data_IF_849704027009
#
_entry.id   IF_849704027009
#
_cell.length_a   1.000
_cell.length_b   1.000
_cell.length_c   1.000
_cell.angle_alpha   90.00
_cell.angle_beta   90.00
_cell.angle_gamma   90.00
#
_symmetry.space_group_name_H-M   'P 1'
#
loop_
_entity.id
_entity.type
_entity.pdbx_description
1 polymer ?
#
# COMPACT_ATOMS: atom_id res chain seq x y z
N UNK A 1 -19.23 -0.07 6.27
CA UNK A 1 -18.92 1.17 5.70
C UNK A 1 -19.64 0.98 4.14
N UNK A 2 -20.10 1.61 3.82
CA UNK A 2 -20.51 2.06 2.22
C UNK A 2 -19.35 2.46 1.40
N UNK A 3 -19.83 2.27 0.27
CA UNK A 3 -18.98 3.56 -0.61
C UNK A 3 -18.98 4.61 -0.72
N UNK A 4 -20.17 5.34 -0.22
CA UNK A 4 -19.92 6.62 -0.13
C UNK A 4 -19.43 7.10 0.88
N UNK A 5 -19.03 6.32 2.38
CA UNK A 5 -18.24 6.49 2.96
C UNK A 5 -16.77 6.91 2.88
N UNK A 6 -16.86 6.24 1.73
CA UNK A 6 -15.29 6.08 1.29
C UNK A 6 -15.20 7.47 0.11
N UNK A 7 -15.31 7.77 -0.37
CA UNK A 7 -15.95 8.58 -1.91
C UNK A 7 -16.21 9.64 -1.98
N UNK A 8 -17.48 9.96 -0.89
CA UNK A 8 -18.43 11.16 -0.61
C UNK A 8 -19.73 10.32 -0.97
N UNK A 9 -20.13 11.72 -0.89
CA UNK A 9 -21.77 11.76 -1.45
C UNK A 9 -22.06 13.54 -1.85
N UNK A 10 -23.49 13.89 -2.98
CA UNK A 10 -23.99 15.09 -3.16
C UNK A 10 -25.50 15.06 -1.80
N UNK A 11 -24.96 16.18 -1.16
CA UNK A 11 -26.67 16.66 -0.81
C UNK A 11 -27.66 17.72 -1.35
N UNK A 12 -28.55 17.56 -1.36
CA UNK A 12 -29.51 18.77 -2.10
C UNK A 12 -29.60 20.34 -0.80
N UNK A 13 -28.41 20.97 -1.35
CA UNK A 13 -28.97 22.80 -0.54
C UNK A 13 -29.13 23.42 -0.97
N UNK A 14 -30.32 24.07 -0.45
CA UNK A 14 -30.40 25.22 -1.32
C UNK A 14 -31.02 24.97 -2.92
N UNK A 15 -31.60 24.21 -3.75
CA UNK A 15 -31.20 24.06 -5.15
C UNK A 15 -30.33 23.54 -5.23
N UNK A 16 -29.20 23.45 -4.66
CA UNK A 16 -27.76 23.04 -5.62
C UNK A 16 -27.54 21.67 -4.76
N UNK A 17 -26.76 20.82 -6.20
CA UNK A 17 -25.90 19.73 -5.28
C UNK A 17 -24.70 20.26 -4.31
N UNK A 18 -24.58 19.90 -3.17
CA UNK A 18 -22.90 19.79 -2.48
C UNK A 18 -22.43 18.94 -2.22
N UNK A 19 -21.27 18.38 -2.20
CA UNK A 19 -20.39 17.86 -2.53
C UNK A 19 -20.06 17.62 -0.86
N UNK A 20 -20.25 16.07 0.19
CA UNK A 20 -20.10 15.75 1.07
C UNK A 20 -18.64 15.07 0.93
N UNK A 21 -17.55 15.17 1.02
CA UNK A 21 -16.32 14.42 1.07
C UNK A 21 -16.47 13.45 1.69
N UNK A 22 -15.76 12.28 1.07
CA UNK A 22 -15.54 11.00 2.01
C UNK A 22 -14.23 10.64 2.55
N UNK A 23 -14.26 9.64 3.19
CA UNK A 23 -12.79 9.31 3.91
C UNK A 23 -11.42 9.66 3.06
N UNK A 24 -11.50 9.31 1.80
CA UNK A 24 -10.36 9.82 0.85
C UNK A 24 -9.66 11.07 0.53
N UNK A 25 -10.96 12.17 1.23
CA UNK A 25 -10.33 13.26 1.02
C UNK A 25 -9.38 13.89 1.76
N UNK A 26 -8.21 13.13 2.31
CA UNK A 26 -7.02 12.89 3.12
C UNK A 26 -5.69 12.87 2.77
N UNK A 27 -4.81 13.19 3.30
CA UNK A 27 -3.26 12.86 2.90
C UNK A 27 -2.92 11.69 3.24
N UNK A 28 -3.04 10.98 4.59
CA UNK A 28 -3.25 9.91 4.76
C UNK A 28 -4.64 8.57 5.00
N UNK A 29 -4.68 7.88 5.14
CA UNK A 29 -5.87 7.16 5.17
C UNK A 29 -5.39 5.42 5.43
N UNK A 30 -6.10 5.06 6.65
CA UNK A 30 -5.82 4.17 7.80
C UNK A 30 -6.98 2.87 6.92
N UNK A 31 -7.43 2.38 6.25
CA UNK A 31 -8.13 1.37 6.04
C UNK A 31 -8.35 -0.08 6.88
N UNK A 32 -8.67 -0.09 7.82
CA UNK A 32 -8.53 -0.94 8.87
C UNK A 32 -9.66 -2.00 8.48
N UNK A 33 -8.63 -3.30 8.72
CA UNK A 33 -9.59 -4.38 8.36
C UNK A 33 -10.28 -4.76 6.88
N UNK A 34 -9.72 -4.18 6.01
CA UNK A 34 -10.32 -4.08 4.71
C UNK A 34 -11.26 -5.16 4.39
N UNK A 35 -10.53 -6.40 4.60
CA UNK A 35 -10.99 -7.37 4.13
C UNK A 35 -12.65 -7.83 5.05
N UNK A 36 -12.88 -7.15 5.81
CA UNK A 36 -14.33 -7.18 6.53
C UNK A 36 -15.25 -6.08 5.54
N UNK A 37 -15.04 -5.54 4.99
CA UNK A 37 -15.77 -4.40 3.98
C UNK A 37 -15.94 -5.35 2.77
N UNK A 38 -17.57 -4.57 2.74
CA UNK A 38 -17.81 -5.05 1.29
C UNK A 38 -16.93 -4.89 -0.01
N UNK A 39 -17.45 -5.83 -1.16
CA UNK A 39 -16.48 -5.77 -2.50
C UNK A 39 -16.59 -4.36 -3.25
N UNK A 40 -17.64 -3.56 -3.34
CA UNK A 40 -18.30 -2.67 -3.40
C UNK A 40 -17.85 -1.45 -3.07
N UNK A 41 -17.08 -1.83 -1.81
CA UNK A 41 -16.38 -0.56 -0.88
C UNK A 41 -14.83 -1.11 -0.76
N UNK A 42 -14.18 -2.00 -0.98
CA UNK A 42 -13.50 -2.40 -1.31
C UNK A 42 -12.61 -1.17 -3.05
N UNK A 43 -13.53 -2.29 -3.83
CA UNK A 43 -13.39 -1.19 -5.20
C UNK A 43 -13.51 0.48 -5.32
N UNK A 44 -14.50 1.08 -4.40
CA UNK A 44 -14.09 2.39 -4.60
C UNK A 44 -12.93 2.73 -3.93
N UNK A 45 -12.49 2.36 -2.98
CA UNK A 45 -11.20 2.68 -2.47
C UNK A 45 -9.96 2.30 -3.12
N UNK A 46 -10.28 1.09 -3.93
CA UNK A 46 -8.71 0.96 -4.91
C UNK A 46 -8.97 1.89 -6.02
N UNK A 47 -10.06 2.38 -6.63
CA UNK A 47 -10.14 2.64 -7.72
C UNK A 47 -9.60 4.37 -7.56
N UNK A 48 -9.84 4.32 -6.12
CA UNK A 48 -9.53 6.43 -5.79
C UNK A 48 -7.95 6.15 -5.38
N UNK A 49 -7.32 4.97 -4.99
CA UNK A 49 -5.87 4.83 -5.26
C UNK A 49 -4.85 4.85 -6.34
N UNK A 50 -6.15 4.26 -7.52
CA UNK A 50 -4.98 4.46 -8.34
C UNK A 50 -5.40 5.96 -9.44
N UNK A 51 -6.62 5.92 -9.51
CA UNK A 51 -7.13 6.83 -10.23
C UNK A 51 -6.46 8.62 -9.79
N UNK A 52 -6.22 8.31 -8.61
CA UNK A 52 -5.93 9.66 -7.74
C UNK A 52 -7.15 10.87 -7.35
N UNK A 53 -8.35 10.29 -7.99
CA UNK A 53 -9.49 10.87 -8.06
C UNK A 53 -10.65 10.51 -7.67
N UNK A 54 -11.80 11.28 -7.22
CA UNK A 54 -13.47 10.25 -7.19
C UNK A 54 -14.19 11.15 -8.01
N UNK A 55 -15.00 10.26 -8.72
CA UNK A 55 -16.23 10.83 -9.52
C UNK A 55 -17.37 10.63 -8.81
N UNK A 56 -18.36 11.76 -8.03
CA UNK A 56 -19.75 11.53 -7.86
C UNK A 56 -20.73 12.47 -8.75
N UNK A 57 -21.68 11.63 -8.82
CA UNK A 57 -22.64 12.84 -9.53
C UNK A 57 -22.29 13.13 -10.77
N UNK A 58 -21.49 12.84 -11.43
CA UNK A 58 -20.86 13.43 -12.53
C UNK A 58 -19.61 13.99 -12.54
N UNK A 59 -19.31 14.55 -11.26
CA UNK A 59 -18.22 15.57 -10.71
C UNK A 59 -17.45 15.24 -10.52
N UNK A 60 -15.91 15.13 -10.64
CA UNK A 60 -14.78 14.62 -10.85
C UNK A 60 -14.07 15.56 -9.46
N UNK A 61 -13.39 14.94 -8.35
CA UNK A 61 -12.81 15.83 -7.02
C UNK A 61 -11.29 15.27 -7.05
N UNK A 62 -10.08 16.01 -7.33
CA UNK A 62 -8.95 15.18 -7.26
C UNK A 62 -8.82 15.21 -5.51
N UNK A 63 -7.57 13.61 -5.16
CA UNK A 63 -7.46 13.77 -4.02
C UNK A 63 -6.41 14.46 -3.12
N UNK A 64 -6.19 14.57 -2.36
CA UNK A 64 -5.19 15.63 -1.89
C UNK A 64 -3.70 14.71 -1.80
N UNK A 65 -2.84 15.66 -2.37
CA UNK A 65 -1.38 15.38 -2.53
C UNK A 65 -0.49 15.44 -1.03
N UNK A 66 0.36 14.86 -1.01
CA UNK A 66 0.37 12.76 -1.27
C UNK A 66 -1.12 11.93 -0.80
N UNK A 67 -1.31 10.90 -1.44
CA UNK A 67 -2.52 10.36 -0.75
C UNK A 67 -1.76 9.17 -0.60
N UNK A 68 -1.84 8.55 0.58
CA UNK A 68 -0.89 7.29 0.76
C UNK A 68 -2.43 6.42 1.57
N UNK A 69 -2.31 4.95 1.26
CA UNK A 69 -3.68 4.67 1.98
C UNK A 69 -2.74 3.32 2.84
N UNK A 70 -2.66 2.94 4.23
CA UNK A 70 -2.11 2.17 4.68
C UNK A 70 -3.95 1.14 4.74
N UNK A 71 -3.67 -0.25 4.64
CA UNK A 71 -4.86 -0.54 5.19
C UNK A 71 -3.78 -2.24 5.47
N UNK A 72 -4.71 -2.61 6.54
CA UNK A 72 -4.78 -3.63 7.42
C UNK A 72 -5.64 -4.93 7.09
N UNK A 73 -5.38 -6.32 7.18
CA UNK A 73 -6.13 -7.36 7.05
C UNK A 73 -5.65 -8.69 8.30
N UNK A 74 -6.75 -8.75 8.75
CA UNK A 74 -6.71 -10.08 9.91
C UNK A 74 -6.92 -11.60 9.44
N UNK A 75 -5.57 -11.99 9.11
CA UNK A 75 -5.61 -12.86 7.89
C UNK A 75 -6.23 -14.05 9.13
N UNK A 76 -6.38 -14.24 10.29
CA UNK A 76 -7.42 -15.20 11.07
C UNK A 76 -9.01 -15.47 10.96
N UNK A 77 -8.79 -16.62 9.91
CA UNK A 77 -10.70 -16.39 9.42
C UNK A 77 -11.86 -16.08 10.29
N UNK A 78 -11.98 -15.29 10.54
CA UNK A 78 -13.73 -14.97 11.16
C UNK A 78 -14.82 -14.95 9.87
N UNK A 79 -15.93 -15.29 10.54
CA UNK A 79 -17.09 -15.40 9.67
C UNK A 79 -16.95 -14.49 8.99
N UNK A 80 -17.79 -14.22 7.26
CA UNK A 80 -18.19 -12.67 7.04
C UNK A 80 -16.39 -12.16 6.61
N UNK A 81 -15.36 -12.30 6.77
CA UNK A 81 -14.22 -11.62 5.81
C UNK A 81 -13.90 -12.27 4.20
N UNK A 82 -13.82 -10.93 3.50
CA UNK A 82 -13.71 -11.39 1.91
C UNK A 82 -12.39 -10.82 1.66
N UNK A 83 -11.65 -11.80 1.32
CA UNK A 83 -10.17 -11.87 0.73
C UNK A 83 -10.10 -10.85 -0.30
N UNK A 84 -9.54 -9.93 -0.22
CA UNK A 84 -8.95 -9.28 -1.52
C UNK A 84 -8.36 -9.97 -2.39
N UNK A 85 -8.62 -10.25 -4.00
CA UNK A 85 -8.15 -11.08 -5.13
C UNK A 85 -7.41 -10.48 -5.28
N UNK A 86 -5.98 -11.28 -6.26
CA UNK A 86 -4.76 -10.78 -6.28
C UNK A 86 -4.80 -9.88 -7.15
N UNK A 87 -5.72 -9.44 -8.18
CA UNK A 87 -5.58 -8.46 -8.89
C UNK A 87 -6.22 -6.73 -8.23
N UNK A 88 -6.92 -6.88 -6.95
CA UNK A 88 -6.97 -5.79 -5.99
C UNK A 88 -5.61 -5.97 -5.24
N UNK A 89 -5.24 -7.35 -5.17
CA UNK A 89 -3.84 -6.82 -4.17
C UNK A 89 -2.46 -6.88 -4.68
N UNK A 90 -2.64 -6.50 -6.33
CA UNK A 90 -1.59 -5.90 -7.48
C UNK A 90 -1.64 -4.53 -6.91
N UNK A 91 -2.46 -3.60 -6.87
CA UNK A 91 -2.49 -2.23 -6.70
C UNK A 91 -2.20 -1.83 -5.11
N UNK A 92 -1.65 -2.55 -4.58
CA UNK A 92 -0.72 -1.56 -3.54
C UNK A 92 0.54 -2.18 -3.82
N UNK A 93 1.22 -0.97 -3.23
CA UNK A 93 3.01 -1.21 -3.43
C UNK A 93 3.76 -2.17 -2.90
N UNK A 94 3.62 -2.48 -1.49
CA UNK A 94 4.25 -3.35 -0.66
C UNK A 94 2.86 -4.25 0.23
N UNK A 95 3.58 -5.53 1.04
CA UNK A 95 2.95 -5.91 1.82
C UNK A 95 3.95 -6.47 3.05
N UNK A 96 3.46 -5.94 4.20
CA UNK A 96 4.36 -6.17 5.34
C UNK A 96 3.51 -7.16 6.44
N UNK A 97 4.52 -7.91 7.05
CA UNK A 97 4.02 -8.77 7.82
C UNK A 97 4.46 -8.18 9.41
N UNK A 98 3.55 -8.11 10.20
CA UNK A 98 3.64 -7.31 11.59
C UNK A 98 4.64 -8.51 12.36
N UNK A 99 4.15 -9.67 12.28
CA UNK A 99 4.19 -11.11 13.45
C UNK A 99 3.60 -10.63 14.77
N UNK A 100 3.93 -11.17 15.81
CA UNK A 100 3.99 -10.88 17.20
C UNK A 100 5.40 -10.40 17.80
N UNK A 101 5.19 -9.58 18.81
CA UNK A 101 6.44 -8.75 19.75
C UNK A 101 7.49 -9.95 20.34
N UNK A 102 8.54 -9.77 20.42
CA UNK A 102 9.34 -10.16 21.32
C UNK A 102 9.00 -9.84 22.70
N UNK A 103 9.56 -11.01 23.73
CA UNK A 103 9.42 -11.11 25.28
C UNK A 103 9.55 -9.47 25.50
N UNK A 104 10.29 -8.55 25.31
CA UNK A 104 11.15 -7.88 25.94
C UNK A 104 10.04 -6.88 25.27
N UNK A 105 9.82 -6.40 24.15
CA UNK A 105 8.67 -5.61 23.68
C UNK A 105 7.46 -5.94 24.33
N UNK A 106 7.15 -7.11 24.10
CA UNK A 106 6.03 -7.37 25.38
C UNK A 106 5.36 -6.73 26.42
N UNK A 107 6.52 -7.11 26.90
CA UNK A 107 6.66 -6.13 28.72
C UNK A 107 6.57 -4.74 28.67
N UNK A 108 7.06 -4.18 27.60
CA UNK A 108 7.10 -2.96 27.42
C UNK A 108 5.81 -2.25 26.84
N UNK A 109 5.13 -2.84 25.59
CA UNK A 109 3.78 -2.41 25.90
C UNK A 109 3.08 -2.99 27.14
N UNK A 110 2.96 -3.83 28.28
CA UNK A 110 2.23 -3.66 28.81
C UNK A 110 2.57 -3.09 29.98
N UNK A 111 3.97 -2.03 30.22
CA UNK A 111 4.07 -1.40 30.97
C UNK A 111 3.52 0.08 30.42
N UNK A 112 3.85 0.17 28.77
CA UNK A 112 3.47 1.64 28.31
C UNK A 112 1.68 1.63 28.57
N UNK A 113 0.69 0.80 28.37
CA UNK A 113 -0.17 1.11 28.36
C UNK A 113 -0.80 0.78 29.87
N UNK A 114 -0.11 1.01 30.83
CA UNK A 114 -0.41 1.34 32.40
C UNK A 114 -0.37 2.76 32.99
N UNK A 115 0.33 3.75 32.03
CA UNK A 115 0.30 5.06 31.75
C UNK A 115 0.02 5.63 30.86
N UNK A 116 -1.32 5.49 29.87
CA UNK A 116 -1.69 6.38 29.15
C UNK A 116 -2.06 5.98 27.60
N UNK A 117 -2.24 6.78 27.07
CA UNK A 117 -2.14 6.42 25.52
C UNK A 117 -1.10 7.03 24.44
N UNK A 118 0.22 6.22 24.47
CA UNK A 118 1.57 6.55 23.67
C UNK A 118 1.11 7.46 22.53
N UNK A 119 -0.05 7.33 21.84
CA UNK A 119 -0.39 8.57 20.67
C UNK A 119 -0.51 9.94 20.90
N UNK A 120 -0.67 10.38 22.52
CA UNK A 120 -1.30 11.29 23.20
C UNK A 120 0.20 12.54 23.14
N UNK A 121 1.82 11.52 23.02
CA UNK A 121 2.75 11.95 22.89
C UNK A 121 3.50 11.69 21.42
N UNK A 122 2.66 11.62 20.79
CA UNK A 122 3.37 11.75 19.20
C UNK A 122 3.46 12.86 18.53
N UNK A 123 4.62 13.70 18.48
CA UNK A 123 4.34 14.98 17.75
C UNK A 123 4.84 14.89 16.32
N UNK A 124 4.31 15.92 15.39
CA UNK A 124 4.56 16.11 13.95
C UNK A 124 6.24 15.96 13.84
N UNK A 125 6.84 15.49 12.58
CA UNK A 125 8.13 14.93 12.60
C UNK A 125 8.52 16.26 11.44
N UNK A 126 7.59 16.22 10.28
CA UNK A 126 7.82 16.86 9.13
C UNK A 126 6.44 16.92 8.55
N UNK A 127 6.23 18.59 7.58
CA UNK A 127 5.62 19.12 7.48
C UNK A 127 5.30 18.40 6.11
N UNK A 128 3.56 18.76 5.87
CA UNK A 128 2.99 17.76 3.88
C UNK A 128 3.93 18.36 3.14
N UNK A 129 4.52 19.52 2.98
CA UNK A 129 5.38 20.32 1.99
C UNK A 129 6.97 19.49 2.22
N UNK A 130 7.01 19.39 3.30
CA UNK A 130 8.58 18.51 3.18
C UNK A 130 8.48 17.13 2.99
N UNK A 131 7.54 16.32 3.32
CA UNK A 131 6.97 14.85 2.48
C UNK A 131 7.18 15.37 0.75
N UNK A 132 6.32 16.01 0.42
CA UNK A 132 6.17 16.06 -1.05
C UNK A 132 7.46 16.39 -1.68
N UNK A 133 8.48 17.42 -1.05
CA UNK A 133 9.66 17.74 -1.66
C UNK A 133 10.09 15.82 -1.16
N UNK A 134 10.44 15.48 -0.81
CA UNK A 134 10.93 13.88 -0.38
C UNK A 134 10.87 13.11 -1.42
N UNK A 135 9.74 13.57 -1.72
CA UNK A 135 8.67 12.59 -2.52
C UNK A 135 9.28 12.36 -3.70
N UNK A 136 9.63 14.10 -4.79
CA UNK A 136 10.15 14.35 -5.97
C UNK A 136 11.81 14.03 -5.66
N UNK A 137 12.37 14.27 -4.39
CA UNK A 137 13.94 14.00 -4.69
C UNK A 137 14.07 12.36 -4.40
N UNK A 138 13.60 11.45 -3.83
CA UNK A 138 13.32 9.79 -4.38
C UNK A 138 12.59 9.95 -6.21
N UNK A 139 11.75 10.05 -6.56
CA UNK A 139 11.84 9.99 -7.35
C UNK A 139 12.77 10.13 -8.42
N UNK A 140 13.81 11.11 -8.32
CA UNK A 140 15.25 11.60 -9.04
C UNK A 140 16.14 10.75 -8.69
N UNK A 141 15.85 9.96 -7.59
CA UNK A 141 17.15 8.74 -7.24
C UNK A 141 17.63 7.99 -8.74
N UNK A 142 18.86 7.69 -9.03
CA UNK A 142 18.82 7.01 -10.27
C UNK A 142 18.84 5.59 -10.46
N UNK A 143 18.67 5.32 -11.38
CA UNK A 143 18.73 3.74 -11.78
C UNK A 143 19.26 3.19 -12.64
N UNK A 144 20.72 2.85 -12.76
CA UNK A 144 21.86 2.32 -14.15
C UNK A 144 20.73 1.11 -14.87
N UNK A 145 20.96 1.29 -15.95
CA UNK A 145 20.22 0.16 -17.00
C UNK A 145 20.53 -1.05 -16.48
N UNK A 146 21.52 -1.77 -15.96
CA UNK A 146 21.95 -2.79 -15.48
C UNK A 146 21.51 -3.12 -14.31
N UNK A 147 20.82 -2.31 -13.96
CA UNK A 147 20.08 -2.51 -12.20
C UNK A 147 18.93 -2.14 -12.90
N UNK A 148 18.02 -2.07 -13.85
CA UNK A 148 16.78 -2.02 -14.75
C UNK A 148 16.60 -3.54 -15.39
N UNK A 149 17.99 -3.86 -15.81
CA UNK A 149 18.16 -5.42 -16.63
C UNK A 149 17.86 -6.83 -15.65
N UNK A 150 18.60 -6.19 -14.53
CA UNK A 150 18.35 -7.14 -12.90
C UNK A 150 16.69 -7.14 -12.58
N UNK A 151 16.54 -5.85 -12.27
CA UNK A 151 14.53 -6.18 -12.17
C UNK A 151 13.67 -6.71 -13.45
N UNK A 152 14.30 -6.48 -14.75
CA UNK A 152 13.55 -7.27 -16.05
C UNK A 152 13.40 -8.60 -15.64
N UNK A 153 14.98 -9.28 -15.66
CA UNK A 153 15.43 -10.55 -15.19
C UNK A 153 14.39 -11.27 -14.37
N UNK A 154 14.40 -10.57 -13.14
CA UNK A 154 14.05 -11.04 -12.13
C UNK A 154 11.98 -11.10 -11.80
N UNK A 155 12.10 -10.26 -12.53
CA UNK A 155 10.48 -10.21 -13.12
C UNK A 155 10.42 -11.70 -14.08
N UNK A 156 10.63 -11.75 -14.97
CA UNK A 156 10.99 -12.79 -15.88
C UNK A 156 11.31 -13.88 -15.22
N UNK A 157 11.69 -14.12 -14.32
CA UNK A 157 12.08 -15.67 -13.72
C UNK A 157 11.02 -15.97 -12.81
N UNK A 158 10.35 -15.00 -12.45
CA UNK A 158 9.18 -14.93 -11.80
C UNK A 158 8.02 -15.68 -12.48
N UNK A 159 7.74 -15.47 -13.51
CA UNK A 159 7.09 -15.85 -14.64
C UNK A 159 7.28 -17.38 -15.56
N UNK A 160 8.69 -17.22 -15.45
CA UNK A 160 8.92 -18.61 -16.13
C UNK A 160 9.22 -19.99 -14.70
N UNK A 161 8.92 -19.85 -13.76
CA UNK A 161 9.50 -20.82 -12.75
C UNK A 161 8.38 -21.20 -12.65
N UNK A 162 8.68 -22.96 -12.43
CA UNK A 162 7.74 -24.34 -12.39
C UNK A 162 7.10 -24.21 -11.09
N UNK A 163 7.58 -23.48 -10.05
CA UNK A 163 6.50 -23.42 -8.53
C UNK A 163 5.54 -22.00 -8.74
N UNK A 164 6.14 -21.21 -9.97
CA UNK A 164 4.92 -20.36 -9.64
C UNK A 164 3.66 -20.06 -10.80
N UNK A 165 2.76 -20.22 -10.39
CA UNK A 165 1.48 -20.10 -11.29
C UNK A 165 1.01 -19.03 -11.72
N UNK A 166 1.34 -17.31 -11.19
CA UNK A 166 1.49 -16.25 -11.76
C UNK A 166 2.18 -15.67 -11.23
N UNK A 167 3.31 -15.10 -12.17
CA UNK A 167 4.53 -14.26 -11.38
C UNK A 167 4.17 -12.69 -11.76
N UNK A 168 5.04 -11.91 -11.65
CA UNK A 168 5.15 -10.44 -11.40
C UNK A 168 4.45 -9.48 -12.47
N UNK A 169 3.82 -9.06 -12.38
CA UNK A 169 2.86 -8.31 -13.56
C UNK A 169 3.73 -6.41 -13.70
N UNK A 170 3.77 -6.07 -14.61
CA UNK A 170 4.31 -4.87 -15.40
C UNK A 170 4.45 -3.97 -13.78
N UNK A 171 3.40 -4.08 -13.53
CA UNK A 171 2.89 -3.19 -12.45
C UNK A 171 3.65 -3.10 -11.04
N UNK A 172 4.18 -4.86 -10.72
CA UNK A 172 4.70 -5.06 -9.79
C UNK A 172 6.27 -4.65 -9.94
N UNK A 173 6.50 -5.11 -10.77
CA UNK A 173 8.18 -4.49 -11.68
C UNK A 173 8.18 -2.89 -11.15
N UNK A 174 7.53 -1.95 -11.83
CA UNK A 174 7.21 -0.49 -11.56
C UNK A 174 7.34 -0.39 -9.89
N UNK A 175 6.45 -1.16 -8.95
CA UNK A 175 6.53 -0.91 -8.09
C UNK A 175 7.82 -0.92 -6.77
N UNK A 176 8.49 -2.22 -7.81
CA UNK A 176 10.19 -2.63 -7.04
C UNK A 176 10.90 -1.20 -7.50
N UNK A 177 10.78 -0.80 -8.51
CA UNK A 177 11.65 0.11 -8.95
C UNK A 177 11.38 1.95 -7.72
N UNK A 178 10.32 1.41 -7.83
CA UNK A 178 9.82 2.76 -6.80
C UNK A 178 10.47 2.97 -5.23
N UNK A 179 10.13 1.24 -4.87
CA UNK A 179 10.53 0.82 -3.14
C UNK A 179 11.95 1.14 -3.38
N UNK A 180 12.70 0.02 -4.17
CA UNK A 180 14.00 0.20 -4.62
C UNK A 180 14.82 1.97 -4.64
N UNK A 181 14.26 2.84 -5.21
CA UNK A 181 14.51 4.40 -5.17
C UNK A 181 14.03 4.94 -3.69
N UNK A 182 13.18 4.66 -3.32
CA UNK A 182 12.99 4.90 -1.71
C UNK A 182 14.17 4.56 -0.68
N UNK A 183 14.25 3.41 -0.41
CA UNK A 183 15.32 2.41 0.20
C UNK A 183 17.08 2.94 -0.35
N UNK A 184 17.26 3.19 -1.47
CA UNK A 184 18.36 3.97 -1.75
C UNK A 184 18.80 5.24 -0.89
N UNK A 185 17.39 5.97 -1.41
CA UNK A 185 17.65 7.60 -0.84
C UNK A 185 17.72 7.60 1.01
N UNK A 186 16.68 6.67 1.71
CA UNK A 186 16.78 5.90 3.02
C UNK A 186 17.96 6.07 3.35
N UNK A 187 18.52 5.58 2.55
CA UNK A 187 20.39 4.65 2.75
C UNK A 187 21.23 5.98 2.39
N UNK A 188 20.30 7.11 2.31
CA UNK A 188 21.56 8.79 2.20
C UNK A 188 22.47 8.27 0.38
N UNK A 189 21.78 7.51 -0.36
CA UNK A 189 22.71 7.86 -1.69
C UNK A 189 21.13 7.93 -2.84
N UNK A 190 22.20 8.29 -3.84
CA UNK A 190 21.34 9.39 -4.77
C UNK A 190 21.18 7.69 -6.17
N UNK A 191 21.67 6.96 -6.23
CA UNK A 191 21.59 5.57 -7.13
C UNK A 191 21.30 4.79 -5.91
N UNK A 192 20.48 3.84 -6.95
CA UNK A 192 20.12 2.23 -6.69
C UNK A 192 20.81 1.25 -6.90
N UNK A 193 21.61 0.42 -6.14
CA UNK A 193 22.20 -0.55 -6.32
C UNK A 193 21.23 -2.22 -6.37
N UNK A 194 21.57 -3.24 -6.85
CA UNK A 194 20.82 -4.13 -6.80
C UNK A 194 20.70 -5.04 -5.14
N UNK A 195 21.00 -4.84 -4.60
CA UNK A 195 21.15 -5.02 -2.94
C UNK A 195 19.38 -4.19 -2.28
N UNK A 196 19.47 -3.03 -2.83
CA UNK A 196 18.09 -2.23 -2.67
C UNK A 196 16.98 -2.94 -3.68
N UNK A 197 17.42 -3.34 -4.58
CA UNK A 197 16.16 -4.28 -5.41
C UNK A 197 15.91 -5.85 -4.47
N UNK A 198 16.95 -6.24 -4.08
CA UNK A 198 16.95 -7.54 -3.65
C UNK A 198 16.25 -7.59 -2.16
N UNK A 199 16.97 -6.53 -1.02
CA UNK A 199 15.96 -6.50 -0.19
C UNK A 199 14.47 -5.82 -0.22
N UNK A 200 13.95 -5.14 -1.12
CA UNK A 200 12.68 -4.91 -1.37
C UNK A 200 11.94 -6.26 -2.46
N UNK A 201 12.27 -6.66 -2.87
CA UNK A 201 11.80 -8.21 -3.25
C UNK A 201 10.53 -8.74 -2.66
N UNK A 202 10.78 -9.03 -1.83
CA UNK A 202 10.15 -9.65 -0.56
C UNK A 202 8.85 -9.26 -0.32
N UNK A 203 9.27 -7.98 0.23
CA UNK A 203 7.86 -7.06 0.51
C UNK A 203 7.15 -6.83 -0.56
N UNK A 204 7.50 -6.42 -2.03
CA UNK A 204 6.76 -5.97 -3.30
C UNK A 204 5.85 -7.78 -3.89
N UNK A 205 6.97 -8.32 -3.94
CA UNK A 205 6.91 -9.60 -4.87
C UNK A 205 5.11 -10.53 -4.30
N UNK A 206 5.60 -10.34 -3.10
CA UNK A 206 4.91 -11.72 -2.33
C UNK A 206 3.78 -11.64 -2.20
N UNK A 207 3.40 -10.80 -1.86
CA UNK A 207 1.46 -10.74 -2.34
C UNK A 207 1.24 -11.21 -3.78
N UNK A 208 1.89 -10.82 -4.97
CA UNK A 208 1.40 -10.49 -6.45
C UNK A 208 1.86 -11.61 -6.80
N UNK A 209 2.48 -13.01 -5.88
CA UNK A 209 3.20 -14.23 -6.95
C UNK A 209 2.04 -15.36 -6.62
N UNK A 210 1.48 -16.52 -6.93
CA UNK A 210 0.60 -17.39 -7.14
C UNK A 210 1.49 -18.09 -6.86
N UNK A 211 1.76 -19.45 -5.91
CA UNK A 211 2.19 -20.29 -6.06
C UNK A 211 1.48 -22.10 -7.14
N UNK A 212 2.29 -22.09 -8.05
CA UNK A 212 1.54 -23.62 -8.49
C UNK A 212 0.54 -24.26 -7.00
N UNK A 213 0.00 -25.47 -7.66
CA UNK A 213 -0.21 -26.49 -6.82
C UNK A 213 0.97 -27.50 -6.30
N UNK A 214 1.75 -27.58 -7.48
CA UNK A 214 3.11 -28.44 -6.56
C UNK A 214 3.98 -27.46 -5.68
N UNK A 215 3.83 -26.39 -5.37
CA UNK A 215 4.70 -25.47 -4.66
C UNK A 215 4.44 -25.83 -3.33
N UNK A 216 2.72 -25.50 -3.18
CA UNK A 216 1.64 -25.66 -2.11
C UNK A 216 1.98 -27.25 -1.50
N UNK A 217 2.44 -28.08 -2.19
CA UNK A 217 2.26 -28.96 -1.63
C UNK A 217 3.66 -30.20 -0.80
N UNK A 218 4.29 -28.56 -0.93
CA UNK A 218 5.53 -29.16 -0.66
C UNK A 218 6.34 -27.93 0.63
N UNK A 219 4.63 -27.37 1.18
CA UNK A 219 4.66 -26.42 2.33
C UNK A 219 4.45 -27.12 3.69
#
# INVERSE_FOLDING_TARGET
TMPSDIIGFSVFDKEKLVYQPGAVMTNLLLADEINRTSSKTQSALLEAMEEKRVTVDGVTHPLPVPFVVLATQNPVGSAGTQNLPNSQLDRFIMKLQMGYPDLKSQIDILKDRGHGNPLDQVEPIMTREELVQTIQKVAQTHIADSVYDYIARLTEATRNHPMIQLGISPRGALALCRVAKARAFVNKRDFVTPEDVKASAGDVFAHRLILSAKARLNE
#
